data_IF_702780608168
#
_entry.id   IF_702780608168
#
_cell.length_a   1.000
_cell.length_b   1.000
_cell.length_c   1.000
_cell.angle_alpha   90.00
_cell.angle_beta   90.00
_cell.angle_gamma   90.00
#
_symmetry.space_group_name_H-M   'P 1'
#
loop_
_entity.id
_entity.type
_entity.pdbx_description
1 polymer ?
#
# COMPACT_ATOMS: atom_id res chain seq x y z
N UNK A 1 4.90 -5.96 -22.42
CA UNK A 1 5.30 -4.69 -22.03
C UNK A 1 6.41 -4.22 -21.91
N UNK A 2 7.11 -4.89 -20.68
CA UNK A 2 8.67 -4.57 -20.53
C UNK A 2 9.42 -4.76 -21.72
N UNK A 3 9.61 -6.08 -21.86
CA UNK A 3 10.55 -6.71 -23.32
C UNK A 3 10.27 -5.94 -24.74
N UNK A 4 8.94 -5.32 -24.94
CA UNK A 4 8.65 -3.71 -25.58
C UNK A 4 9.50 -2.61 -25.76
N UNK A 5 9.26 -2.01 -24.18
CA UNK A 5 10.14 -1.11 -23.82
C UNK A 5 11.80 -1.26 -23.69
N UNK A 6 12.01 -2.35 -23.43
CA UNK A 6 13.54 -2.68 -23.38
C UNK A 6 14.22 -2.44 -24.84
N UNK A 7 13.45 -2.51 -25.85
CA UNK A 7 13.68 -1.87 -27.30
C UNK A 7 14.09 -0.75 -27.53
N UNK A 8 13.39 0.45 -26.85
CA UNK A 8 13.45 1.43 -27.03
C UNK A 8 14.80 2.37 -27.22
N UNK A 9 15.31 3.25 -27.29
CA UNK A 9 16.44 4.20 -27.40
C UNK A 9 16.60 4.72 -25.71
N UNK A 10 15.15 5.17 -25.21
CA UNK A 10 15.25 5.17 -24.16
C UNK A 10 15.36 4.16 -22.92
N UNK A 11 15.45 2.98 -23.08
CA UNK A 11 15.71 2.00 -21.68
C UNK A 11 17.14 1.83 -22.22
N UNK A 12 18.15 2.25 -22.40
CA UNK A 12 19.80 2.12 -22.71
C UNK A 12 20.62 2.18 -21.42
N UNK A 13 20.03 3.23 -20.58
CA UNK A 13 20.83 3.42 -19.55
C UNK A 13 19.70 2.35 -18.54
N UNK A 14 19.06 1.78 -18.69
CA UNK A 14 18.05 1.14 -17.66
C UNK A 14 18.40 -0.36 -17.44
N UNK A 15 18.52 -0.86 -18.55
CA UNK A 15 18.37 -2.44 -19.12
C UNK A 15 19.99 -2.52 -19.99
N UNK A 16 20.74 -3.34 -19.14
CA UNK A 16 22.29 -4.08 -19.31
C UNK A 16 21.18 -5.63 -20.30
N UNK A 17 21.09 -5.71 -20.94
CA UNK A 17 21.17 -7.29 -21.92
C UNK A 17 20.71 -8.42 -21.95
N UNK A 18 19.58 -8.68 -22.63
CA UNK A 18 19.18 -9.74 -22.77
C UNK A 18 17.88 -10.31 -21.99
N UNK A 19 16.93 -10.73 -22.06
CA UNK A 19 15.70 -11.86 -21.96
C UNK A 19 15.66 -12.33 -20.17
N UNK A 20 16.83 -12.45 -20.03
CA UNK A 20 16.70 -12.64 -18.26
C UNK A 20 16.82 -11.53 -17.53
N UNK A 21 17.86 -10.57 -17.93
CA UNK A 21 17.51 -8.76 -17.06
C UNK A 21 15.74 -8.32 -17.11
N UNK A 22 15.39 -8.51 -18.86
CA UNK A 22 14.33 -8.11 -18.92
C UNK A 22 12.82 -8.19 -18.04
N UNK A 23 13.30 -10.22 -17.93
CA UNK A 23 12.19 -10.53 -16.92
C UNK A 23 12.28 -10.51 -15.21
N UNK A 24 13.72 -10.34 -14.92
CA UNK A 24 13.78 -9.44 -13.76
C UNK A 24 13.36 -8.32 -13.52
N UNK A 25 13.43 -7.32 -14.38
CA UNK A 25 12.90 -5.79 -14.44
C UNK A 25 11.39 -6.13 -14.23
N UNK A 26 10.64 -6.67 -14.94
CA UNK A 26 9.25 -7.05 -14.88
C UNK A 26 8.88 -7.77 -13.59
N UNK A 27 9.46 -8.78 -12.98
CA UNK A 27 9.34 -8.85 -11.52
C UNK A 27 9.38 -7.51 -10.75
N UNK A 28 10.28 -7.19 -11.12
CA UNK A 28 10.76 -6.06 -9.87
C UNK A 28 9.42 -4.95 -10.01
N UNK A 29 9.07 -4.80 -11.46
CA UNK A 29 7.93 -3.37 -11.89
C UNK A 29 6.87 -4.10 -11.01
N UNK A 30 6.27 -5.55 -10.94
CA UNK A 30 5.19 -6.21 -10.69
C UNK A 30 5.19 -6.04 -8.67
N UNK A 31 6.61 -6.37 -8.33
CA UNK A 31 6.48 -6.17 -6.84
C UNK A 31 6.03 -5.15 -6.67
N UNK A 32 6.75 -3.76 -7.30
CA UNK A 32 6.53 -2.15 -6.76
C UNK A 32 5.10 -1.98 -7.10
N UNK A 33 4.34 -2.71 -7.94
CA UNK A 33 2.84 -2.55 -7.77
C UNK A 33 1.99 -3.02 -7.20
N UNK A 34 2.66 -4.25 -6.29
CA UNK A 34 1.51 -5.01 -5.44
C UNK A 34 2.13 -4.29 -4.09
N UNK A 35 3.31 -3.70 -3.69
CA UNK A 35 3.36 -2.83 -2.58
C UNK A 35 3.23 -1.83 -2.69
N UNK A 36 2.69 -0.53 -3.86
CA UNK A 36 1.51 0.40 -3.89
C UNK A 36 0.67 0.19 -3.82
N UNK A 37 -0.33 -0.59 -4.39
CA UNK A 37 -1.72 -1.26 -4.28
C UNK A 37 -1.66 -1.82 -2.64
N UNK A 38 -1.27 -2.41 -2.32
CA UNK A 38 -1.06 -3.24 -0.52
C UNK A 38 -0.93 -1.82 0.20
N UNK A 39 -0.36 -0.86 0.09
CA UNK A 39 0.04 0.01 0.83
C UNK A 39 -0.79 1.54 0.95
N UNK A 40 -1.96 1.23 -0.01
CA UNK A 40 -2.61 2.44 -0.15
C UNK A 40 -1.71 4.15 -0.83
N UNK A 41 -0.35 3.35 -1.30
CA UNK A 41 0.22 4.44 -2.14
C UNK A 41 -0.15 4.90 -3.35
N UNK A 42 -0.70 6.15 -3.76
CA UNK A 42 -0.58 6.83 -5.06
C UNK A 42 0.60 6.96 -5.92
N UNK A 43 0.33 6.47 -6.86
CA UNK A 43 1.41 6.96 -8.13
C UNK A 43 1.90 8.38 -8.34
N UNK A 44 1.11 9.19 -8.16
CA UNK A 44 1.64 10.63 -7.58
C UNK A 44 2.74 10.70 -6.47
N UNK A 45 2.93 10.10 -5.58
CA UNK A 45 4.01 10.42 -4.64
C UNK A 45 5.32 10.10 -4.95
N UNK A 46 5.16 9.49 -6.25
CA UNK A 46 6.56 9.39 -6.99
C UNK A 46 7.29 10.51 -7.59
N UNK A 47 6.26 11.17 -8.12
CA UNK A 47 6.57 12.48 -8.86
C UNK A 47 7.13 13.38 -7.90
N UNK A 48 7.17 13.11 -6.56
CA UNK A 48 7.65 14.10 -5.41
C UNK A 48 8.66 13.57 -4.71
N UNK A 49 9.12 12.13 -5.13
CA UNK A 49 10.98 11.71 -4.39
C UNK A 49 12.03 12.58 -4.74
N UNK A 50 12.13 13.04 -6.11
CA UNK A 50 13.18 13.53 -6.23
C UNK A 50 13.32 14.69 -6.79
N UNK A 51 14.27 15.56 -5.96
CA UNK A 51 14.57 17.03 -6.29
C UNK A 51 15.01 17.15 -7.84
N UNK A 52 14.26 18.24 -8.44
CA UNK A 52 14.50 19.06 -9.80
C UNK A 52 16.15 18.75 -10.24
N UNK A 53 17.18 18.53 -9.69
CA UNK A 53 18.79 18.32 -10.36
C UNK A 53 18.58 17.31 -10.32
N UNK A 54 18.05 16.13 -10.23
CA UNK A 54 18.20 14.67 -10.47
C UNK A 54 17.46 14.42 -11.70
N UNK A 55 17.04 14.73 -12.74
CA UNK A 55 15.79 15.10 -13.63
C UNK A 55 16.44 13.86 -14.68
N UNK A 56 17.77 13.76 -15.08
CA UNK A 56 17.86 13.20 -16.40
C UNK A 56 17.41 11.09 -15.89
N UNK A 57 17.94 10.94 -14.79
CA UNK A 57 18.60 9.76 -14.59
C UNK A 57 16.52 9.46 -14.14
N UNK A 58 16.35 10.40 -13.25
CA UNK A 58 14.59 9.96 -13.09
C UNK A 58 13.69 10.14 -13.98
N UNK A 59 13.72 11.01 -14.97
CA UNK A 59 13.08 10.88 -15.82
C UNK A 59 13.23 9.31 -16.80
N UNK A 60 13.86 8.72 -16.93
CA UNK A 60 14.23 7.28 -17.85
C UNK A 60 13.19 6.57 -16.88
N UNK A 61 13.67 6.71 -15.37
CA UNK A 61 12.69 6.07 -14.60
C UNK A 61 10.84 6.22 -14.63
N UNK A 62 10.98 7.42 -14.70
CA UNK A 62 9.28 7.25 -14.82
C UNK A 62 8.99 6.97 -16.11
N UNK A 63 9.31 7.13 -17.28
CA UNK A 63 8.92 6.84 -18.53
C UNK A 63 8.77 5.47 -18.66
N UNK A 64 10.13 4.58 -17.98
CA UNK A 64 9.73 2.89 -17.38
C UNK A 64 8.45 2.89 -16.17
N UNK A 65 8.25 3.47 -15.28
CA UNK A 65 7.29 3.71 -14.37
C UNK A 65 5.40 3.55 -15.11
N UNK A 66 5.99 4.73 -16.23
CA UNK A 66 4.45 4.70 -17.34
C UNK A 66 3.97 3.25 -17.97
N UNK A 67 4.59 2.35 -17.50
CA UNK A 67 4.18 0.69 -18.17
C UNK A 67 3.30 0.43 -16.85
N UNK A 68 3.72 0.76 -15.87
CA UNK A 68 3.14 0.09 -14.86
C UNK A 68 1.54 0.94 -14.99
N UNK A 69 1.66 2.70 -14.96
CA UNK A 69 1.33 3.56 -14.45
C UNK A 69 -0.35 3.64 -15.47
N UNK A 70 -0.20 3.48 -16.74
CA UNK A 70 -1.03 3.90 -18.02
C UNK A 70 -1.73 2.53 -18.50
N UNK A 71 -0.31 1.89 -19.13
CA UNK A 71 -0.19 0.80 -20.09
C UNK A 71 -0.84 -0.43 -19.57
N UNK A 72 -0.36 -0.99 -18.90
CA UNK A 72 -1.08 -2.27 -17.77
C UNK A 72 -2.30 -2.14 -17.16
N UNK A 73 -3.12 -0.75 -16.98
CA UNK A 73 -4.16 -0.82 -16.57
C UNK A 73 -5.17 -1.15 -17.41
N UNK A 74 -4.78 -0.23 -18.76
CA UNK A 74 -5.59 0.07 -20.12
C UNK A 74 -5.42 -1.61 -20.51
N UNK A 75 -4.95 -2.35 -20.51
CA UNK A 75 -4.28 -3.78 -21.07
C UNK A 75 -5.07 -4.91 -20.31
N UNK A 76 -5.18 -4.45 -18.68
CA UNK A 76 -5.99 -5.50 -18.09
C UNK A 76 -7.34 -5.03 -18.04
N UNK A 77 -7.86 -3.65 -18.72
CA UNK A 77 -9.21 -2.89 -18.53
C UNK A 77 -9.83 -3.69 -19.81
N UNK A 78 -8.50 -4.03 -20.93
CA UNK A 78 -8.86 -4.74 -22.52
C UNK A 78 -9.45 -6.16 -21.85
N UNK A 79 -8.62 -6.95 -21.37
CA UNK A 79 -8.93 -8.08 -21.36
C UNK A 79 -9.98 -8.71 -19.92
N UNK A 80 -10.33 -7.39 -19.46
CA UNK A 80 -11.62 -7.76 -18.47
C UNK A 80 -10.81 -8.02 -17.04
N UNK A 81 -9.92 -7.96 -16.85
CA UNK A 81 -9.18 -8.18 -15.43
C UNK A 81 -8.55 -6.95 -14.74
N UNK A 82 -8.32 -7.61 -13.26
CA UNK A 82 -8.00 -6.93 -12.49
C UNK A 82 -6.21 -7.25 -11.86
N UNK A 83 -5.65 -6.17 -11.08
CA UNK A 83 -4.30 -6.89 -10.82
C UNK A 83 -5.18 -7.65 -9.10
N UNK A 84 -4.15 -8.94 -9.09
CA UNK A 84 -3.67 -10.03 -7.86
C UNK A 84 -4.36 -8.81 -6.51
N UNK A 85 -3.72 -8.22 -5.82
CA UNK A 85 -3.58 -7.28 -4.66
C UNK A 85 -4.97 -6.40 -5.21
N UNK A 86 -5.32 -5.89 -6.05
CA UNK A 86 -6.44 -4.80 -5.82
C UNK A 86 -7.81 -5.84 -6.10
N UNK A 87 -7.90 -6.91 -6.46
CA UNK A 87 -8.62 -8.08 -6.02
C UNK A 87 -8.57 -8.43 -4.62
N UNK A 88 -7.61 -8.85 -3.78
CA UNK A 88 -7.59 -9.29 -2.60
C UNK A 88 -8.17 -8.24 -1.70
N UNK A 89 -7.70 -6.56 -2.16
CA UNK A 89 -8.39 -5.73 -1.43
C UNK A 89 -9.92 -5.23 -1.26
N UNK A 90 -10.35 -5.54 -2.51
CA UNK A 90 -11.82 -5.29 -3.04
C UNK A 90 -12.32 -6.23 -2.47
N UNK A 91 -12.27 -7.41 -2.12
CA UNK A 91 -12.98 -8.99 -1.39
C UNK A 91 -13.11 -8.37 0.12
N UNK A 92 -11.72 -8.15 0.15
CA UNK A 92 -11.54 -7.74 2.00
C UNK A 92 -12.36 -6.82 1.95
N UNK A 93 -12.57 -5.87 1.54
CA UNK A 93 -13.67 -4.83 1.44
C UNK A 93 -15.38 -5.04 1.58
N UNK A 94 -15.66 -6.08 0.25
CA UNK A 94 -17.01 -6.88 0.36
C UNK A 94 -16.80 -7.20 1.64
N UNK A 95 -16.25 -8.26 1.80
CA UNK A 95 -16.16 -8.61 3.00
C UNK A 95 -16.61 -8.17 4.48
N UNK A 96 -16.36 -6.26 4.55
CA UNK A 96 -16.15 -5.80 5.65
C UNK A 96 -17.70 -5.79 5.14
N UNK A 97 -18.39 -5.06 4.29
CA UNK A 97 -19.17 -4.44 3.91
C UNK A 97 -20.93 -5.77 4.41
N UNK A 98 -20.58 -6.79 4.04
CA UNK A 98 -21.56 -8.01 4.06
C UNK A 98 -21.36 -8.16 5.86
N UNK A 99 -20.53 -8.11 6.31
CA UNK A 99 -20.27 -8.69 7.66
C UNK A 99 -21.15 -7.22 8.35
N UNK A 100 -21.37 -6.09 8.18
CA UNK A 100 -21.79 -4.91 8.64
C UNK A 100 -23.16 -4.99 8.27
N UNK A 101 -23.72 -5.61 7.18
CA UNK A 101 -25.20 -5.77 6.87
C UNK A 101 -25.54 -6.95 7.49
N UNK A 102 -24.94 -7.77 7.66
CA UNK A 102 -25.56 -8.90 8.13
C UNK A 102 -24.18 -9.80 8.63
N UNK A 103 -24.67 -10.46 9.75
CA UNK A 103 -23.94 -11.59 10.87
C UNK A 103 -24.74 -12.42 11.08
N UNK A 104 -24.66 -13.63 11.33
CA UNK A 104 -25.38 -14.95 12.21
C UNK A 104 -24.97 -14.85 13.85
N UNK A 105 -24.11 -14.55 14.15
CA UNK A 105 -23.33 -14.91 15.48
C UNK A 105 -22.01 -13.50 15.62
N UNK A 106 -20.79 -14.86 16.35
CA UNK A 106 -20.19 -13.82 16.92
C UNK A 106 -19.19 -13.85 15.62
N UNK A 107 -18.25 -12.36 15.71
CA UNK A 107 -17.17 -12.47 14.20
C UNK A 107 -15.75 -12.04 15.13
N UNK A 108 -14.85 -12.71 15.22
CA UNK A 108 -13.87 -12.43 15.81
C UNK A 108 -12.68 -12.33 14.86
N UNK A 109 -11.59 -11.56 14.88
CA UNK A 109 -10.82 -11.10 13.42
C UNK A 109 -9.40 -11.10 15.17
N UNK A 110 -8.37 -12.09 14.80
CA UNK A 110 -7.31 -12.44 15.33
C UNK A 110 -6.32 -12.26 14.95
N UNK A 111 -4.81 -11.82 15.31
CA UNK A 111 -3.33 -12.03 14.59
C UNK A 111 -2.95 -10.92 13.97
N UNK A 112 -4.03 -9.88 13.37
CA UNK A 112 -3.56 -8.76 13.00
C UNK A 112 -3.50 -7.83 13.14
N UNK A 113 -2.03 -6.99 12.62
CA UNK A 113 -1.81 -5.74 13.07
C UNK A 113 -2.54 -4.56 12.40
N UNK A 114 -3.12 -4.98 10.87
CA UNK A 114 -4.19 -3.64 10.63
C UNK A 114 -3.05 -2.96 9.54
N UNK A 115 -1.58 -3.35 9.66
CA UNK A 115 -0.79 -2.45 8.59
C UNK A 115 -1.34 -2.19 7.49
N UNK A 116 -2.15 -2.96 6.52
CA UNK A 116 -3.13 -2.97 5.74
C UNK A 116 -3.97 -1.83 5.84
N UNK A 117 -4.31 -1.22 4.56
CA UNK A 117 -5.28 -0.20 4.48
C UNK A 117 -6.55 -0.92 4.50
N UNK A 118 -6.27 -2.14 3.59
CA UNK A 118 -7.84 -2.59 3.54
C UNK A 118 -8.53 -3.60 5.05
N UNK A 119 -6.82 -4.44 4.96
CA UNK A 119 -7.12 -4.74 6.57
C UNK A 119 -7.70 -4.43 7.84
N UNK A 120 -7.68 -3.02 7.76
CA UNK A 120 -7.67 -1.80 8.92
C UNK A 120 -8.93 -1.69 8.57
N UNK A 121 -9.63 -1.46 7.55
CA UNK A 121 -10.63 -1.45 7.48
C UNK A 121 -11.75 -2.54 7.73
N UNK A 122 -11.23 -3.49 7.57
CA UNK A 122 -12.00 -5.05 8.21
C UNK A 122 -11.93 -4.78 9.46
N UNK A 123 -10.99 -4.39 9.75
CA UNK A 123 -10.84 -4.82 11.47
C UNK A 123 -11.67 -3.81 12.15
N UNK A 124 -11.44 -2.85 11.47
CA UNK A 124 -12.75 -1.43 12.30
C UNK A 124 -14.18 -1.93 11.85
N UNK A 125 -14.72 -2.69 10.96
CA UNK A 125 -15.84 -3.51 10.95
C UNK A 125 -16.60 -4.40 11.61
N UNK A 126 -15.53 -4.79 11.52
CA UNK A 126 -15.33 -6.27 12.87
C UNK A 126 -16.04 -6.03 14.18
N UNK A 127 -14.81 -5.02 14.93
CA UNK A 127 -14.96 -4.11 16.10
C UNK A 127 -16.24 -3.10 16.33
N UNK A 128 -16.81 -3.38 14.88
CA UNK A 128 -18.13 -2.42 14.86
C UNK A 128 -19.57 -3.07 15.14
N UNK A 129 -19.21 -4.23 15.31
CA UNK A 129 -20.40 -5.64 15.08
C UNK A 129 -20.76 -5.49 16.38
N UNK A 130 -22.33 -6.24 16.89
CA UNK A 130 -22.50 -6.08 17.93
C UNK A 130 -21.73 -7.14 18.58
N UNK A 131 -21.59 -8.62 17.67
CA UNK A 131 -20.75 -9.46 18.73
C UNK A 131 -19.77 -9.55 17.91
N UNK A 132 -19.04 -8.24 17.83
CA UNK A 132 -17.10 -8.37 16.88
C UNK A 132 -16.36 -8.38 18.03
N UNK A 133 -15.73 -9.02 17.47
CA UNK A 133 -13.92 -8.71 18.70
C UNK A 133 -12.73 -8.74 17.86
N UNK A 134 -11.68 -7.80 17.84
CA UNK A 134 -10.52 -7.71 17.46
C UNK A 134 -9.58 -8.18 18.53
N UNK A 135 -8.77 -9.22 17.95
CA UNK A 135 -7.39 -9.50 18.85
C UNK A 135 -6.46 -8.83 18.04
N UNK A 136 -5.49 -8.24 18.66
CA UNK A 136 -4.02 -7.85 18.68
C UNK A 136 -3.35 -8.36 18.54
N UNK A 137 -2.13 -8.59 17.82
CA UNK A 137 -1.49 -9.64 18.27
C UNK A 137 0.33 -8.42 18.68
N UNK A 138 0.79 -8.86 20.32
CA UNK A 138 1.45 -7.87 20.57
C UNK A 138 1.37 -6.61 21.00
N UNK A 139 0.28 -5.92 21.64
CA UNK A 139 -0.46 -4.81 21.78
C UNK A 139 0.34 -4.51 22.94
N UNK A 140 1.57 -3.22 22.98
CA UNK A 140 1.83 -3.04 24.20
C UNK A 140 1.15 -1.92 25.00
N UNK A 141 0.54 -2.63 26.06
CA UNK A 141 -0.53 -1.86 26.95
C UNK A 141 0.11 -1.36 27.93
N UNK A 142 1.36 -1.20 28.29
CA UNK A 142 2.06 -0.55 29.27
C UNK A 142 2.78 0.78 28.84
N UNK A 143 2.65 1.18 27.17
CA UNK A 143 2.98 2.70 27.09
C UNK A 143 1.63 3.49 27.34
N UNK A 144 2.61 4.47 27.78
CA UNK A 144 1.54 5.66 28.43
C UNK A 144 1.32 6.47 27.15
N UNK A 145 0.33 7.37 27.36
CA UNK A 145 -0.49 8.24 26.84
C UNK A 145 0.81 9.18 25.59
N UNK A 146 1.66 9.66 26.06
CA UNK A 146 2.28 10.70 25.31
C UNK A 146 3.10 9.90 24.58
N UNK A 147 3.66 8.80 24.93
CA UNK A 147 4.75 7.75 24.00
C UNK A 147 3.69 7.15 22.85
N UNK A 148 2.61 6.80 23.03
CA UNK A 148 1.26 6.19 22.66
C UNK A 148 1.07 7.17 21.46
N UNK A 149 1.13 8.58 21.44
CA UNK A 149 0.98 9.50 20.44
C UNK A 149 2.22 9.99 19.63
N UNK A 150 3.47 10.08 20.38
CA UNK A 150 4.83 10.03 19.55
C UNK A 150 5.03 9.23 18.52
N UNK A 151 4.36 7.84 19.22
CA UNK A 151 4.61 6.63 17.46
C UNK A 151 3.89 6.90 16.63
N UNK A 152 2.18 7.64 16.64
CA UNK A 152 1.60 8.27 15.54
C UNK A 152 2.25 9.83 14.89
N UNK A 153 2.77 10.17 15.41
CA UNK A 153 3.61 11.93 15.36
C UNK A 153 2.06 12.75 15.77
N UNK A 154 2.61 13.75 15.59
CA UNK A 154 1.70 14.98 16.00
C UNK A 154 1.48 16.01 14.96
N UNK A 155 0.44 16.48 14.39
CA UNK A 155 -0.02 17.02 13.12
C UNK A 155 -0.78 18.11 14.32
N UNK A 156 -0.60 19.53 13.89
CA UNK A 156 -0.44 21.17 13.98
C UNK A 156 -2.19 20.94 13.29
N UNK A 157 -3.28 22.15 13.69
CA UNK A 157 -4.37 22.43 13.55
C UNK A 157 -4.45 22.19 11.65
N UNK A 158 -3.66 22.56 10.90
CA UNK A 158 -3.34 22.36 9.65
C UNK A 158 -3.54 20.56 8.95
N UNK A 159 -3.02 20.44 9.79
CA UNK A 159 -3.12 18.60 9.66
C UNK A 159 -1.62 18.14 9.24
N UNK A 160 -0.89 19.29 9.39
CA UNK A 160 1.07 19.21 9.33
C UNK A 160 1.80 18.43 9.81
N UNK A 161 2.35 17.66 9.75
CA UNK A 161 3.14 16.81 10.83
C UNK A 161 4.20 18.54 11.46
N UNK A 162 4.04 18.27 12.80
CA UNK A 162 4.84 19.06 13.90
C UNK A 162 6.46 18.19 14.32
N UNK A 163 5.86 16.83 14.49
CA UNK A 163 6.71 15.71 14.92
C UNK A 163 6.53 14.43 13.85
N UNK A 164 7.42 13.77 13.09
CA UNK A 164 6.74 13.05 12.28
C UNK A 164 6.98 11.55 12.97
N UNK A 165 6.10 10.65 12.06
CA UNK A 165 5.94 9.54 12.37
C UNK A 165 6.73 8.52 13.09
N UNK A 166 6.92 7.74 14.11
CA UNK A 166 8.15 6.74 14.37
C UNK A 166 7.87 5.48 13.46
N UNK A 167 7.75 5.56 12.14
CA UNK A 167 7.02 4.53 11.06
C UNK A 167 7.42 3.21 11.20
N UNK A 168 8.97 3.11 11.73
CA UNK A 168 9.60 1.68 11.74
C UNK A 168 9.39 0.89 13.43
N UNK A 169 8.55 1.97 14.60
CA UNK A 169 8.32 1.34 15.71
C UNK A 169 7.58 -0.28 15.50
N UNK A 170 7.28 -1.33 15.81
CA UNK A 170 6.45 -2.50 16.09
C UNK A 170 4.87 -2.33 16.27
N UNK A 171 5.05 -0.77 17.00
CA UNK A 171 3.43 -0.49 17.38
C UNK A 171 2.75 0.33 16.36
N UNK A 172 3.61 0.74 15.81
CA UNK A 172 2.78 2.04 14.47
C UNK A 172 1.59 1.25 13.72
N UNK A 173 1.81 0.23 13.14
CA UNK A 173 0.34 0.10 12.52
C UNK A 173 -0.82 -0.11 13.75
N UNK A 174 -0.72 -0.73 14.45
CA UNK A 174 -1.70 -0.77 15.41
C UNK A 174 -2.23 0.50 16.16
N UNK A 175 -1.50 1.75 16.57
CA UNK A 175 -1.41 3.09 16.78
C UNK A 175 -2.38 3.74 15.88
N UNK A 176 -1.92 3.91 14.33
CA UNK A 176 -2.69 4.07 13.52
C UNK A 176 -4.01 3.52 12.97
N UNK A 177 -4.15 1.92 13.77
CA UNK A 177 -5.34 1.34 13.74
C UNK A 177 -6.36 2.16 14.67
N UNK A 178 -5.80 1.91 16.05
CA UNK A 178 -7.01 2.52 17.26
C UNK A 178 -7.02 3.99 17.21
N UNK A 179 -6.50 5.01 16.47
CA UNK A 179 -6.60 6.08 16.59
C UNK A 179 -7.70 6.82 15.62
N UNK A 180 -8.30 5.64 14.41
CA UNK A 180 -9.28 5.94 13.71
C UNK A 180 -10.88 5.49 14.01
#
# INVERSE_FOLDING_TARGET
LVAAWAKTPVSAPLVVGGPASTLALAGDLARLMDDMVTRGVAWEALDKLVPDQFDKYWQHSLEFLRIARKIWPEHLKEIGRIEPAERRDRLIEAEAARLTAHHDGPVIAAGSTGSMPATAKFLTAVAGLKLGAVVLPGLDTDLDDEAWQTIGGVRNAQGKFVSQPASNHPQFAMQGLLDR
#
